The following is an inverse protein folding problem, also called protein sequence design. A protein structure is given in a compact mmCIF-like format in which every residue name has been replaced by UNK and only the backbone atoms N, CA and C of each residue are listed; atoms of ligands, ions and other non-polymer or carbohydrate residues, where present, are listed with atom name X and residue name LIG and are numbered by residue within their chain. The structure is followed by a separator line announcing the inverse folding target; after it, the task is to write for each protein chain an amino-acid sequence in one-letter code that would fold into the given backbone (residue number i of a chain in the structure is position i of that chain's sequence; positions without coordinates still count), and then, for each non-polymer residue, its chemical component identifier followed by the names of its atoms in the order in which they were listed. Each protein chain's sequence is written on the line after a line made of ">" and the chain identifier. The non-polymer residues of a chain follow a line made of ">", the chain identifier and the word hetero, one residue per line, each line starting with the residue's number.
data_IF_282300491856
#
_entry.id   IF_282300491856
#
_cell.length_a   1.000
_cell.length_b   1.000
_cell.length_c   1.000
_cell.angle_alpha   90.00
_cell.angle_beta   90.00
_cell.angle_gamma   90.00
#
_symmetry.space_group_name_H-M   'P 1'
#
loop_
_entity.id
_entity.type
_entity.pdbx_description
1 polymer ?
2 non-polymer ?
3 non-polymer ?
4 non-polymer ?
5 water ?
#
# COMPACT_ATOMS: atom_id res chain seq x y z
N UNK A 2 13.92 -19.04 -15.10
CA UNK A 2 15.24 -18.45 -14.91
C UNK A 2 15.64 -18.45 -13.43
N UNK A 3 14.67 -18.66 -12.55
CA UNK A 3 14.90 -18.61 -11.12
C UNK A 3 14.36 -19.87 -10.46
N UNK A 4 15.09 -20.37 -9.47
CA UNK A 4 14.76 -21.61 -8.83
C UNK A 4 13.61 -21.43 -7.84
N UNK A 5 13.03 -22.57 -7.43
CA UNK A 5 12.01 -22.53 -6.38
C UNK A 5 12.54 -21.81 -5.15
N UNK A 6 13.77 -22.12 -4.74
CA UNK A 6 14.31 -21.49 -3.54
C UNK A 6 14.47 -19.99 -3.71
N UNK A 7 14.86 -19.54 -4.91
CA UNK A 7 14.98 -18.11 -5.16
C UNK A 7 13.64 -17.42 -5.00
N UNK A 8 12.57 -18.04 -5.50
CA UNK A 8 11.23 -17.47 -5.33
C UNK A 8 10.85 -17.42 -3.86
N UNK A 9 11.16 -18.48 -3.11
CA UNK A 9 10.89 -18.48 -1.67
C UNK A 9 11.60 -17.32 -1.00
N UNK A 10 12.89 -17.12 -1.33
CA UNK A 10 13.63 -16.01 -0.73
C UNK A 10 12.99 -14.67 -1.04
N UNK A 11 12.59 -14.47 -2.31
CA UNK A 11 11.97 -13.21 -2.70
C UNK A 11 10.62 -13.01 -2.02
N UNK A 12 9.97 -14.09 -1.58
CA UNK A 12 8.64 -14.00 -1.00
C UNK A 12 8.65 -13.58 0.46
N UNK A 13 9.82 -13.41 1.07
CA UNK A 13 9.88 -13.11 2.48
C UNK A 13 9.87 -11.59 2.71
N UNK A 14 9.19 -11.14 3.77
CA UNK A 14 9.26 -9.71 4.10
C UNK A 14 10.69 -9.32 4.44
N UNK A 15 11.07 -8.10 4.04
CA UNK A 15 12.42 -7.59 4.32
C UNK A 15 12.35 -6.65 5.50
N UNK A 16 11.62 -5.54 5.35
CA UNK A 16 11.40 -4.60 6.45
C UNK A 16 10.05 -4.90 7.10
N UNK A 17 10.02 -4.82 8.43
CA UNK A 17 8.77 -5.03 9.16
C UNK A 17 8.71 -4.09 10.37
N UNK A 18 7.55 -4.08 11.02
CA UNK A 18 7.34 -3.25 12.21
C UNK A 18 8.13 -3.73 13.41
N UNK A 19 8.78 -4.89 13.33
CA UNK A 19 9.68 -5.35 14.38
C UNK A 19 11.04 -4.68 14.31
N UNK A 20 11.37 -4.01 13.20
CA UNK A 20 12.67 -3.40 13.04
C UNK A 20 12.80 -2.21 13.99
N UNK A 21 13.96 -2.12 14.67
CA UNK A 21 14.19 -1.02 15.60
C UNK A 21 14.05 0.33 14.92
N UNK A 22 14.58 0.48 13.70
CA UNK A 22 14.52 1.78 13.03
C UNK A 22 13.09 2.16 12.67
N UNK A 23 12.21 1.18 12.46
CA UNK A 23 10.81 1.48 12.22
C UNK A 23 10.13 1.92 13.52
N UNK A 24 10.33 1.14 14.59
CA UNK A 24 9.79 1.52 15.89
C UNK A 24 10.25 2.92 16.28
N UNK A 25 11.52 3.24 16.05
CA UNK A 25 12.03 4.56 16.40
C UNK A 25 11.31 5.66 15.63
N UNK A 26 11.12 5.46 14.33
CA UNK A 26 10.41 6.45 13.53
C UNK A 26 8.99 6.68 14.06
N UNK A 27 8.25 5.60 14.30
CA UNK A 27 6.88 5.73 14.77
C UNK A 27 6.83 6.42 16.12
N UNK A 28 7.72 6.03 17.04
CA UNK A 28 7.73 6.63 18.37
C UNK A 28 8.02 8.12 18.32
N UNK A 29 9.07 8.51 17.58
CA UNK A 29 9.46 9.91 17.53
C UNK A 29 8.39 10.75 16.84
N UNK A 30 7.86 10.27 15.72
CA UNK A 30 6.89 11.04 14.96
C UNK A 30 5.58 11.15 15.73
N UNK A 31 5.16 10.07 16.38
CA UNK A 31 3.94 10.12 17.18
C UNK A 31 4.04 11.18 18.27
N UNK A 32 5.19 11.23 18.95
CA UNK A 32 5.36 12.23 20.00
C UNK A 32 5.24 13.65 19.45
N UNK A 33 5.84 13.90 18.28
CA UNK A 33 5.79 15.24 17.70
C UNK A 33 4.36 15.62 17.34
N UNK A 34 3.58 14.68 16.81
CA UNK A 34 2.20 14.99 16.43
C UNK A 34 1.31 15.15 17.65
N UNK A 35 1.49 14.29 18.66
CA UNK A 35 0.68 14.41 19.87
C UNK A 35 0.90 15.74 20.57
N UNK A 36 2.12 16.29 20.48
CA UNK A 36 2.41 17.55 21.15
C UNK A 36 1.53 18.68 20.65
N UNK A 37 1.08 18.59 19.40
CA UNK A 37 0.19 19.60 18.84
C UNK A 37 -1.27 19.19 18.86
N UNK A 38 -1.56 17.92 18.54
CA UNK A 38 -2.94 17.50 18.30
C UNK A 38 -3.55 16.71 19.45
N UNK A 39 -2.74 16.24 20.39
CA UNK A 39 -3.30 15.47 21.49
C UNK A 39 -4.12 14.30 20.99
N UNK A 40 -5.29 14.11 21.62
CA UNK A 40 -6.17 12.99 21.28
C UNK A 40 -7.14 13.33 20.15
N UNK A 41 -7.00 14.48 19.51
CA UNK A 41 -7.86 14.85 18.41
C UNK A 41 -7.56 14.09 17.12
N UNK A 42 -6.54 13.24 17.12
CA UNK A 42 -6.18 12.45 15.95
C UNK A 42 -6.08 10.98 16.33
N UNK A 43 -6.33 10.11 15.35
CA UNK A 43 -5.96 8.71 15.42
C UNK A 43 -4.75 8.50 14.54
N UNK A 44 -3.71 7.87 15.09
CA UNK A 44 -2.50 7.55 14.35
C UNK A 44 -2.47 6.04 14.11
N UNK A 45 -2.24 5.65 12.86
CA UNK A 45 -2.16 4.25 12.50
C UNK A 45 -1.30 4.12 11.24
N UNK A 46 -0.99 2.90 10.88
CA UNK A 46 -0.16 2.64 9.71
C UNK A 46 -1.03 2.21 8.53
N UNK A 47 -0.54 2.51 7.33
CA UNK A 47 -1.04 1.91 6.11
C UNK A 47 0.17 1.51 5.28
N UNK A 48 -0.08 1.00 4.10
CA UNK A 48 0.99 0.66 3.19
C UNK A 48 1.74 -0.59 3.62
N UNK A 49 2.96 -0.71 3.09
CA UNK A 49 3.67 -1.99 3.11
C UNK A 49 3.94 -2.46 4.55
N UNK A 50 4.19 -1.53 5.47
CA UNK A 50 4.43 -1.94 6.84
C UNK A 50 3.16 -2.45 7.50
N UNK A 51 2.01 -1.88 7.14
CA UNK A 51 0.73 -2.35 7.68
C UNK A 51 0.35 -3.70 7.10
N UNK A 52 0.46 -3.85 5.78
CA UNK A 52 0.06 -5.07 5.09
C UNK A 52 1.17 -6.11 5.04
N UNK A 53 2.38 -5.77 5.52
CA UNK A 53 3.50 -6.70 5.56
C UNK A 53 3.93 -7.15 4.16
N UNK A 54 4.15 -6.17 3.29
CA UNK A 54 4.53 -6.44 1.91
C UNK A 54 5.84 -5.77 1.52
N UNK A 55 6.69 -5.45 2.49
CA UNK A 55 7.96 -4.79 2.20
C UNK A 55 8.97 -5.78 1.62
N UNK A 56 9.65 -5.37 0.57
CA UNK A 56 10.66 -6.21 -0.06
C UNK A 56 11.98 -5.47 -0.23
N UNK A 57 12.09 -4.30 0.39
CA UNK A 57 13.31 -3.50 0.32
C UNK A 57 13.77 -3.17 1.73
N UNK A 58 15.09 -3.19 1.93
CA UNK A 58 15.64 -2.86 3.24
C UNK A 58 15.40 -1.39 3.55
N UNK A 59 15.13 -1.10 4.82
CA UNK A 59 15.04 0.29 5.29
C UNK A 59 13.95 1.06 4.54
N UNK A 60 12.85 0.38 4.23
CA UNK A 60 11.78 1.00 3.47
C UNK A 60 11.10 2.10 4.29
N UNK A 61 10.52 3.07 3.58
CA UNK A 61 9.78 4.14 4.22
C UNK A 61 8.46 3.60 4.79
N UNK A 62 8.04 4.17 5.91
CA UNK A 62 6.80 3.77 6.58
C UNK A 62 5.76 4.86 6.40
N UNK A 63 4.51 4.44 6.18
CA UNK A 63 3.39 5.35 5.95
C UNK A 63 2.59 5.46 7.24
N UNK A 64 2.68 6.61 7.89
CA UNK A 64 2.01 6.88 9.16
C UNK A 64 0.83 7.80 8.87
N UNK A 65 -0.37 7.31 9.08
CA UNK A 65 -1.59 8.09 8.84
C UNK A 65 -1.93 8.85 10.12
N UNK A 66 -2.24 10.13 9.97
CA UNK A 66 -2.73 10.95 11.09
C UNK A 66 -4.12 11.44 10.73
N UNK A 67 -5.13 10.76 11.25
CA UNK A 67 -6.53 11.06 10.94
C UNK A 67 -7.07 12.04 11.97
N UNK A 68 -7.30 13.28 11.55
CA UNK A 68 -7.94 14.26 12.42
C UNK A 68 -9.42 13.95 12.44
N UNK A 69 -9.94 13.53 13.61
CA UNK A 69 -11.26 12.93 13.65
C UNK A 69 -12.03 13.30 14.91
N UNK A 70 -11.68 14.43 15.54
CA UNK A 70 -12.34 14.85 16.77
C UNK A 70 -13.86 14.90 16.61
N UNK A 71 -14.35 15.23 15.41
CA UNK A 71 -15.79 15.33 15.21
C UNK A 71 -16.46 13.97 15.20
N UNK A 72 -15.75 12.92 14.78
CA UNK A 72 -16.32 11.58 14.69
C UNK A 72 -15.95 10.71 15.88
N UNK A 73 -14.78 10.93 16.48
CA UNK A 73 -14.30 10.17 17.63
C UNK A 73 -13.85 11.18 18.68
N UNK A 74 -14.81 11.87 19.31
CA UNK A 74 -14.46 12.93 20.25
C UNK A 74 -13.86 12.37 21.54
N UNK A 75 -13.36 13.29 22.37
CA UNK A 75 -12.75 12.95 23.64
C UNK A 75 -13.83 12.60 24.64
N UNK A 76 -13.82 11.36 25.12
CA UNK A 76 -14.81 10.91 26.09
C UNK A 76 -14.53 11.54 27.45
N UNK A 96 -12.18 24.11 10.04
CA UNK A 96 -10.85 23.49 9.95
C UNK A 96 -10.74 22.77 8.60
N UNK A 97 -10.15 23.44 7.61
CA UNK A 97 -10.02 22.87 6.28
C UNK A 97 -8.72 22.08 6.17
N UNK A 98 -8.60 21.32 5.08
CA UNK A 98 -7.43 20.44 4.94
C UNK A 98 -6.15 21.25 4.80
N UNK A 99 -6.19 22.38 4.11
CA UNK A 99 -4.98 23.20 3.96
C UNK A 99 -4.39 23.53 5.33
N UNK A 100 -5.23 23.93 6.28
CA UNK A 100 -4.75 24.24 7.62
C UNK A 100 -4.23 22.99 8.33
N UNK A 101 -4.92 21.86 8.16
CA UNK A 101 -4.48 20.62 8.80
C UNK A 101 -3.08 20.24 8.32
N UNK A 102 -2.86 20.25 7.00
CA UNK A 102 -1.56 19.84 6.48
C UNK A 102 -0.47 20.82 6.90
N UNK A 103 -0.79 22.11 6.92
CA UNK A 103 0.18 23.10 7.38
C UNK A 103 0.51 22.91 8.85
N UNK A 104 -0.50 22.66 9.68
CA UNK A 104 -0.27 22.43 11.10
C UNK A 104 0.53 21.16 11.32
N UNK A 105 0.28 20.13 10.50
CA UNK A 105 1.03 18.88 10.61
C UNK A 105 2.50 19.13 10.25
N UNK A 106 2.74 19.86 9.17
CA UNK A 106 4.12 20.18 8.78
C UNK A 106 4.82 20.95 9.89
N UNK A 107 4.11 21.89 10.52
CA UNK A 107 4.68 22.68 11.61
C UNK A 107 5.03 21.81 12.80
N UNK A 108 4.12 20.93 13.20
CA UNK A 108 4.38 20.06 14.35
C UNK A 108 5.63 19.22 14.10
N UNK A 109 5.79 18.71 12.88
CA UNK A 109 6.95 17.88 12.55
C UNK A 109 8.22 18.72 12.46
N UNK A 110 8.13 19.90 11.83
CA UNK A 110 9.32 20.73 11.68
C UNK A 110 9.84 21.20 13.03
N UNK A 111 8.95 21.44 14.00
CA UNK A 111 9.41 21.88 15.32
C UNK A 111 10.36 20.87 15.94
N UNK A 112 10.20 19.59 15.61
CA UNK A 112 11.00 18.52 16.20
C UNK A 112 12.12 18.08 15.26
N UNK A 113 11.80 17.85 13.99
CA UNK A 113 12.73 17.26 13.03
C UNK A 113 13.37 18.28 12.11
N UNK A 114 12.99 19.55 12.23
CA UNK A 114 13.59 20.67 11.49
C UNK A 114 13.89 20.34 10.04
N UNK A 115 15.18 20.32 9.67
CA UNK A 115 15.55 20.23 8.26
C UNK A 115 15.23 18.88 7.63
N UNK A 116 14.87 17.87 8.42
CA UNK A 116 14.49 16.58 7.86
C UNK A 116 13.08 16.57 7.29
N UNK A 117 12.31 17.64 7.48
CA UNK A 117 10.92 17.68 7.05
C UNK A 117 10.84 18.25 5.64
N UNK A 118 10.14 17.55 4.76
CA UNK A 118 9.93 17.99 3.38
C UNK A 118 8.46 17.80 3.04
N UNK A 119 7.80 18.88 2.65
CA UNK A 119 6.41 18.76 2.21
C UNK A 119 6.37 18.10 0.83
N UNK A 120 5.45 17.17 0.67
CA UNK A 120 5.25 16.45 -0.58
C UNK A 120 3.82 16.63 -1.05
N UNK A 121 3.54 16.15 -2.26
CA UNK A 121 2.23 16.36 -2.87
C UNK A 121 1.13 15.73 -2.03
N UNK A 122 1.37 14.54 -1.47
CA UNK A 122 0.32 13.79 -0.80
C UNK A 122 0.63 13.50 0.67
N UNK A 123 1.71 14.05 1.21
CA UNK A 123 2.10 13.76 2.58
C UNK A 123 3.14 14.78 3.03
N UNK A 124 3.55 14.66 4.29
CA UNK A 124 4.72 15.35 4.81
C UNK A 124 5.78 14.28 5.07
N UNK A 125 6.93 14.39 4.42
CA UNK A 125 7.99 13.42 4.58
C UNK A 125 8.91 13.84 5.71
N UNK A 126 9.23 12.90 6.59
CA UNK A 126 10.23 13.10 7.64
C UNK A 126 11.39 12.19 7.29
N UNK A 127 12.47 12.76 6.77
CA UNK A 127 13.61 11.96 6.35
C UNK A 127 14.28 11.30 7.55
N UNK A 128 14.70 10.05 7.35
CA UNK A 128 15.29 9.27 8.41
C UNK A 128 16.75 9.59 8.62
N UNK A 129 17.39 8.75 9.43
CA UNK A 129 18.81 8.90 9.76
C UNK A 129 19.35 7.54 10.15
N UNK A 130 20.53 7.52 10.80
CA UNK A 130 21.16 6.26 11.14
C UNK A 130 20.30 5.41 12.05
N UNK A 131 19.36 6.01 12.79
CA UNK A 131 18.60 5.30 13.80
C UNK A 131 17.11 5.24 13.53
N UNK A 132 16.62 5.76 12.40
CA UNK A 132 15.20 5.69 12.12
C UNK A 132 14.97 5.72 10.62
N UNK A 133 13.96 4.98 10.18
CA UNK A 133 13.59 5.00 8.78
C UNK A 133 12.89 6.32 8.44
N UNK A 134 12.85 6.62 7.14
CA UNK A 134 12.05 7.72 6.65
C UNK A 134 10.57 7.38 6.78
N UNK A 135 9.77 8.40 7.05
CA UNK A 135 8.33 8.23 7.20
C UNK A 135 7.60 9.23 6.32
N UNK A 136 6.51 8.78 5.72
CA UNK A 136 5.54 9.64 5.07
C UNK A 136 4.37 9.79 6.04
N UNK A 137 4.15 11.00 6.52
CA UNK A 137 3.04 11.29 7.42
C UNK A 137 1.87 11.81 6.58
N UNK A 138 0.72 11.16 6.73
CA UNK A 138 -0.43 11.43 5.87
C UNK A 138 -1.55 12.02 6.71
N UNK A 139 -1.63 13.34 6.86
CA UNK A 139 -2.81 13.93 7.50
C UNK A 139 -4.04 13.69 6.63
N UNK A 140 -5.17 13.46 7.30
CA UNK A 140 -6.40 13.16 6.58
C UNK A 140 -7.59 13.35 7.51
N UNK A 141 -8.78 13.25 6.92
CA UNK A 141 -10.04 13.29 7.65
C UNK A 141 -10.78 11.97 7.47
N UNK A 142 -11.82 11.79 8.28
CA UNK A 142 -12.74 10.67 8.09
C UNK A 142 -13.50 10.84 6.78
N UNK A 143 -13.73 9.72 6.10
CA UNK A 143 -14.45 9.68 4.83
C UNK A 143 -15.55 8.64 4.93
N UNK A 144 -16.75 9.00 4.51
CA UNK A 144 -17.86 8.05 4.38
C UNK A 144 -18.37 8.10 2.95
N UNK A 145 -18.53 6.93 2.35
CA UNK A 145 -18.94 6.84 0.96
C UNK A 145 -19.74 5.56 0.75
N UNK A 146 -20.78 5.66 -0.06
CA UNK A 146 -21.63 4.50 -0.30
C UNK A 146 -20.98 3.56 -1.31
N UNK A 147 -20.98 2.27 -1.00
CA UNK A 147 -20.48 1.24 -1.89
C UNK A 147 -21.68 0.53 -2.53
N UNK A 148 -21.80 0.63 -3.85
CA UNK A 148 -22.85 -0.12 -4.54
C UNK A 148 -22.52 -1.61 -4.58
N UNK A 149 -21.24 -1.96 -4.62
CA UNK A 149 -20.85 -3.36 -4.64
C UNK A 149 -21.42 -4.10 -3.43
N UNK A 150 -21.30 -3.50 -2.24
CA UNK A 150 -21.81 -4.11 -1.03
C UNK A 150 -23.08 -3.46 -0.50
N UNK A 151 -23.58 -2.43 -1.18
CA UNK A 151 -24.81 -1.74 -0.79
C UNK A 151 -24.77 -1.34 0.69
N UNK A 152 -23.67 -0.69 1.06
CA UNK A 152 -23.48 -0.20 2.42
C UNK A 152 -22.66 1.07 2.36
N UNK A 153 -22.84 1.93 3.36
CA UNK A 153 -21.93 3.06 3.53
C UNK A 153 -20.64 2.56 4.16
N UNK A 154 -19.50 2.91 3.56
CA UNK A 154 -18.20 2.47 4.01
C UNK A 154 -17.43 3.67 4.57
N UNK A 155 -16.67 3.42 5.63
CA UNK A 155 -15.85 4.45 6.24
C UNK A 155 -14.39 4.23 5.89
N UNK A 156 -13.73 5.29 5.44
CA UNK A 156 -12.31 5.26 5.16
C UNK A 156 -11.69 6.60 5.52
N UNK A 157 -10.71 7.04 4.74
CA UNK A 157 -10.07 8.33 4.96
C UNK A 157 -10.02 9.10 3.66
N UNK A 158 -9.90 10.42 3.78
CA UNK A 158 -9.76 11.29 2.63
C UNK A 158 -8.74 12.38 2.93
N UNK A 159 -7.96 12.75 1.92
CA UNK A 159 -7.08 13.90 2.00
C UNK A 159 -6.99 14.51 0.61
N UNK A 160 -6.29 15.63 0.51
CA UNK A 160 -6.17 16.35 -0.75
C UNK A 160 -4.70 16.55 -1.08
N UNK A 161 -4.36 16.29 -2.34
CA UNK A 161 -3.00 16.50 -2.79
C UNK A 161 -2.78 17.97 -3.09
N UNK A 162 -1.50 18.37 -3.10
CA UNK A 162 -1.17 19.76 -3.42
C UNK A 162 -1.59 20.14 -4.84
N UNK A 163 -1.74 19.16 -5.74
CA UNK A 163 -2.27 19.42 -7.08
C UNK A 163 -3.79 19.25 -7.14
N UNK A 164 -4.47 19.29 -6.00
CA UNK A 164 -5.91 19.47 -5.86
C UNK A 164 -6.73 18.20 -6.09
N UNK A 165 -6.12 17.03 -6.01
CA UNK A 165 -6.89 15.79 -6.13
C UNK A 165 -7.44 15.39 -4.77
N UNK A 166 -8.68 14.89 -4.77
CA UNK A 166 -9.24 14.25 -3.59
C UNK A 166 -8.79 12.80 -3.60
N UNK A 167 -8.03 12.42 -2.58
CA UNK A 167 -7.50 11.07 -2.44
C UNK A 167 -8.32 10.36 -1.39
N UNK A 168 -8.90 9.21 -1.76
CA UNK A 168 -9.77 8.43 -0.89
C UNK A 168 -9.20 7.03 -0.74
N UNK A 169 -9.22 6.51 0.48
CA UNK A 169 -8.58 5.23 0.79
C UNK A 169 -9.41 4.52 1.84
N UNK A 170 -9.38 3.19 1.80
CA UNK A 170 -10.06 2.33 2.76
C UNK A 170 -9.05 1.35 3.33
N UNK A 171 -8.09 1.86 4.11
CA UNK A 171 -6.97 1.01 4.55
C UNK A 171 -7.38 -0.13 5.47
N UNK A 172 -8.40 0.04 6.31
CA UNK A 172 -8.79 -1.03 7.22
C UNK A 172 -9.35 -2.21 6.46
N UNK A 173 -10.26 -1.96 5.51
CA UNK A 173 -10.84 -3.04 4.72
C UNK A 173 -9.80 -3.68 3.80
N UNK A 174 -8.91 -2.86 3.23
CA UNK A 174 -7.78 -3.40 2.49
C UNK A 174 -6.95 -4.35 3.36
N UNK A 175 -6.60 -3.90 4.56
CA UNK A 175 -5.80 -4.74 5.44
C UNK A 175 -6.52 -6.05 5.77
N UNK A 176 -7.77 -5.95 6.21
CA UNK A 176 -8.47 -7.14 6.70
C UNK A 176 -8.70 -8.15 5.59
N UNK A 177 -9.14 -7.69 4.41
CA UNK A 177 -9.42 -8.63 3.32
C UNK A 177 -8.15 -9.27 2.79
N UNK A 178 -7.05 -8.52 2.74
CA UNK A 178 -5.79 -9.11 2.31
C UNK A 178 -5.26 -10.13 3.30
N UNK A 179 -5.40 -9.83 4.59
CA UNK A 179 -5.02 -10.80 5.63
C UNK A 179 -5.83 -12.08 5.49
N UNK A 180 -7.14 -11.95 5.30
CA UNK A 180 -7.99 -13.12 5.17
C UNK A 180 -7.58 -13.96 3.97
N UNK A 181 -7.30 -13.32 2.82
CA UNK A 181 -6.95 -14.10 1.64
C UNK A 181 -5.64 -14.86 1.85
N UNK A 182 -4.62 -14.21 2.43
CA UNK A 182 -3.38 -14.92 2.66
C UNK A 182 -3.57 -16.07 3.66
N UNK A 183 -4.46 -15.89 4.64
CA UNK A 183 -4.75 -16.98 5.58
C UNK A 183 -5.46 -18.14 4.90
N UNK A 184 -6.13 -17.90 3.77
CA UNK A 184 -6.84 -18.96 3.06
C UNK A 184 -6.03 -19.60 1.95
N UNK A 185 -4.86 -19.05 1.61
CA UNK A 185 -4.09 -19.50 0.47
C UNK A 185 -2.72 -20.03 0.86
N UNK A 186 -2.63 -20.67 2.03
CA UNK A 186 -1.36 -21.21 2.51
C UNK A 186 -0.31 -20.10 2.63
N UNK A 187 -0.75 -18.88 2.91
CA UNK A 187 0.09 -17.71 3.06
C UNK A 187 0.73 -17.28 1.74
N UNK A 188 0.25 -17.81 0.61
CA UNK A 188 0.86 -17.53 -0.67
C UNK A 188 0.37 -16.23 -1.31
N UNK A 189 -0.80 -15.71 -0.91
CA UNK A 189 -1.27 -14.46 -1.51
C UNK A 189 -0.23 -13.35 -1.34
N UNK A 190 0.14 -13.06 -0.10
CA UNK A 190 1.11 -11.97 0.13
C UNK A 190 2.50 -12.36 -0.34
N UNK A 191 2.85 -13.64 -0.29
CA UNK A 191 4.14 -14.09 -0.81
C UNK A 191 4.25 -13.84 -2.31
N UNK A 192 3.16 -14.06 -3.04
CA UNK A 192 3.17 -13.77 -4.48
C UNK A 192 3.21 -12.28 -4.74
N UNK A 193 2.49 -11.48 -3.94
CA UNK A 193 2.60 -10.03 -4.05
C UNK A 193 4.05 -9.60 -3.89
N UNK A 194 4.73 -10.13 -2.86
CA UNK A 194 6.11 -9.73 -2.61
C UNK A 194 7.01 -10.11 -3.77
N UNK A 195 6.82 -11.31 -4.33
CA UNK A 195 7.61 -11.72 -5.50
C UNK A 195 7.41 -10.73 -6.64
N UNK A 196 6.16 -10.38 -6.92
CA UNK A 196 5.89 -9.47 -8.05
C UNK A 196 6.42 -8.07 -7.77
N UNK A 197 6.44 -7.63 -6.51
CA UNK A 197 7.05 -6.35 -6.18
C UNK A 197 8.56 -6.39 -6.43
N UNK A 198 9.21 -7.50 -6.08
CA UNK A 198 10.63 -7.67 -6.38
C UNK A 198 10.87 -7.55 -7.88
N UNK A 199 10.07 -8.26 -8.68
CA UNK A 199 10.23 -8.22 -10.13
C UNK A 199 9.98 -6.80 -10.65
N UNK A 200 8.98 -6.12 -10.09
CA UNK A 200 8.70 -4.74 -10.48
C UNK A 200 9.92 -3.85 -10.27
N UNK A 201 10.54 -3.92 -9.09
CA UNK A 201 11.70 -3.08 -8.82
C UNK A 201 12.85 -3.42 -9.76
N UNK A 202 13.05 -4.71 -10.07
CA UNK A 202 14.10 -5.11 -10.99
C UNK A 202 13.84 -4.59 -12.40
N UNK A 203 12.60 -4.70 -12.88
CA UNK A 203 12.27 -4.19 -14.20
C UNK A 203 12.45 -2.67 -14.25
N UNK A 204 12.11 -1.96 -13.18
CA UNK A 204 12.33 -0.53 -13.14
C UNK A 204 13.82 -0.20 -13.18
N UNK A 205 14.61 -0.90 -12.36
CA UNK A 205 16.05 -0.65 -12.33
C UNK A 205 16.70 -0.93 -13.67
N UNK A 206 16.21 -1.94 -14.38
CA UNK A 206 16.73 -2.27 -15.71
C UNK A 206 16.24 -1.32 -16.80
N UNK A 207 15.33 -0.40 -16.47
CA UNK A 207 14.77 0.47 -17.48
C UNK A 207 13.80 -0.19 -18.41
N UNK A 208 13.23 -1.33 -18.01
CA UNK A 208 12.32 -2.07 -18.87
C UNK A 208 10.89 -1.55 -18.78
N UNK A 209 10.51 -0.99 -17.64
CA UNK A 209 9.20 -0.39 -17.45
C UNK A 209 9.37 0.93 -16.71
N UNK A 210 8.38 1.81 -16.87
CA UNK A 210 8.37 3.06 -16.13
C UNK A 210 8.13 2.78 -14.64
N UNK A 211 8.67 3.65 -13.80
CA UNK A 211 8.57 3.45 -12.36
C UNK A 211 7.14 3.62 -11.84
N UNK A 212 6.19 4.00 -12.70
CA UNK A 212 4.79 4.14 -12.30
C UNK A 212 3.85 3.33 -13.17
N UNK A 213 4.36 2.38 -13.96
CA UNK A 213 3.48 1.51 -14.72
C UNK A 213 2.48 0.83 -13.79
N UNK A 214 2.98 0.30 -12.68
CA UNK A 214 2.15 -0.27 -11.63
C UNK A 214 2.59 0.33 -10.30
N UNK A 215 1.86 -0.04 -9.24
CA UNK A 215 2.17 0.37 -7.88
C UNK A 215 1.98 -0.84 -6.99
N UNK A 216 2.46 -0.74 -5.75
CA UNK A 216 2.23 -1.82 -4.78
C UNK A 216 0.73 -2.07 -4.63
N UNK A 217 -0.05 -1.00 -4.46
CA UNK A 217 -1.50 -1.14 -4.35
C UNK A 217 -2.08 -1.88 -5.56
N UNK A 218 -1.68 -1.47 -6.76
CA UNK A 218 -2.18 -2.09 -7.98
C UNK A 218 -1.83 -3.57 -8.01
N UNK A 219 -0.58 -3.91 -7.69
CA UNK A 219 -0.18 -5.32 -7.67
C UNK A 219 -1.02 -6.10 -6.66
N UNK A 220 -1.19 -5.53 -5.46
CA UNK A 220 -1.97 -6.21 -4.43
C UNK A 220 -3.39 -6.47 -4.90
N UNK A 221 -4.00 -5.52 -5.61
CA UNK A 221 -5.37 -5.72 -6.09
C UNK A 221 -5.42 -6.76 -7.19
N UNK A 222 -4.45 -6.76 -8.11
CA UNK A 222 -4.45 -7.74 -9.19
C UNK A 222 -4.37 -9.16 -8.63
N UNK A 223 -3.41 -9.42 -7.74
CA UNK A 223 -3.25 -10.77 -7.21
C UNK A 223 -4.45 -11.17 -6.36
N UNK A 224 -5.08 -10.20 -5.70
CA UNK A 224 -6.23 -10.49 -4.86
C UNK A 224 -7.36 -11.13 -5.66
N UNK A 225 -7.50 -10.77 -6.94
CA UNK A 225 -8.59 -11.29 -7.75
C UNK A 225 -8.30 -12.64 -8.38
N UNK A 226 -7.10 -13.19 -8.17
CA UNK A 226 -6.83 -14.57 -8.59
C UNK A 226 -7.52 -15.52 -7.62
N UNK A 227 -8.34 -16.46 -8.11
CA UNK A 227 -9.09 -17.32 -7.19
C UNK A 227 -8.17 -18.11 -6.26
N UNK A 228 -8.66 -18.35 -5.04
CA UNK A 228 -7.86 -19.03 -4.04
C UNK A 228 -7.35 -20.39 -4.53
N UNK A 229 -8.12 -21.08 -5.38
CA UNK A 229 -7.72 -22.42 -5.81
C UNK A 229 -6.55 -22.41 -6.79
N UNK A 230 -6.01 -21.25 -7.14
CA UNK A 230 -4.82 -21.16 -7.97
C UNK A 230 -3.53 -21.18 -7.14
N UNK A 231 -3.63 -21.05 -5.82
CA UNK A 231 -2.46 -21.02 -4.95
C UNK A 231 -2.22 -22.43 -4.43
N UNK A 232 -1.06 -22.98 -4.79
CA UNK A 232 -0.76 -24.39 -4.57
C UNK A 232 0.21 -24.50 -3.40
N UNK A 233 -0.22 -25.14 -2.32
CA UNK A 233 0.62 -25.28 -1.15
C UNK A 233 1.95 -25.93 -1.52
N UNK A 234 3.04 -25.27 -1.12
CA UNK A 234 4.36 -25.82 -1.29
C UNK A 234 4.92 -25.76 -2.68
N UNK A 235 4.27 -25.07 -3.61
CA UNK A 235 4.77 -24.96 -4.98
C UNK A 235 4.75 -23.49 -5.41
N UNK A 236 5.85 -22.80 -5.13
CA UNK A 236 5.93 -21.38 -5.46
C UNK A 236 6.03 -21.17 -6.97
N UNK A 237 6.79 -22.03 -7.66
CA UNK A 237 6.98 -21.85 -9.09
C UNK A 237 5.66 -21.99 -9.84
N UNK A 238 4.87 -23.01 -9.51
CA UNK A 238 3.60 -23.21 -10.22
C UNK A 238 2.53 -22.21 -9.78
N UNK A 239 2.52 -21.85 -8.49
CA UNK A 239 1.59 -20.82 -8.04
C UNK A 239 1.83 -19.51 -8.78
N UNK A 240 3.09 -19.08 -8.88
CA UNK A 240 3.41 -17.84 -9.55
C UNK A 240 3.04 -17.91 -11.03
N UNK A 241 3.27 -19.06 -11.66
CA UNK A 241 2.81 -19.25 -13.02
C UNK A 241 1.31 -19.07 -13.11
N UNK A 242 0.57 -19.73 -12.22
CA UNK A 242 -0.88 -19.60 -12.22
C UNK A 242 -1.32 -18.15 -12.06
N UNK A 243 -0.66 -17.42 -11.15
CA UNK A 243 -1.04 -16.03 -10.88
C UNK A 243 -0.85 -15.17 -12.12
N UNK A 244 0.32 -15.28 -12.75
CA UNK A 244 0.62 -14.44 -13.91
C UNK A 244 -0.32 -14.78 -15.06
N UNK A 245 -0.50 -16.08 -15.34
CA UNK A 245 -1.36 -16.49 -16.44
C UNK A 245 -2.79 -16.02 -16.21
N UNK A 246 -3.29 -16.14 -14.96
CA UNK A 246 -4.67 -15.77 -14.69
C UNK A 246 -4.90 -14.28 -14.87
N UNK A 247 -4.00 -13.44 -14.33
CA UNK A 247 -4.17 -12.00 -14.49
C UNK A 247 -4.07 -11.62 -15.97
N UNK A 248 -3.06 -12.14 -16.66
CA UNK A 248 -2.87 -11.88 -18.09
C UNK A 248 -4.13 -12.19 -18.88
N UNK A 249 -4.68 -13.40 -18.70
CA UNK A 249 -5.88 -13.78 -19.43
C UNK A 249 -7.08 -12.94 -19.01
N UNK A 250 -7.20 -12.67 -17.72
CA UNK A 250 -8.31 -11.83 -17.25
C UNK A 250 -8.28 -10.44 -17.87
N UNK A 251 -7.08 -9.88 -18.05
CA UNK A 251 -6.98 -8.55 -18.66
C UNK A 251 -7.39 -8.58 -20.12
N UNK A 252 -6.94 -9.59 -20.87
CA UNK A 252 -7.40 -9.74 -22.25
C UNK A 252 -8.91 -9.92 -22.31
N UNK A 253 -9.50 -10.47 -21.24
CA UNK A 253 -10.92 -10.78 -21.18
C UNK A 253 -11.73 -9.76 -20.40
N UNK A 254 -11.19 -8.55 -20.20
CA UNK A 254 -12.00 -7.42 -19.74
C UNK A 254 -12.62 -7.68 -18.37
N UNK A 255 -11.85 -8.29 -17.48
CA UNK A 255 -12.40 -8.78 -16.22
C UNK A 255 -12.74 -7.63 -15.29
N UNK A 256 -13.77 -7.85 -14.46
CA UNK A 256 -14.21 -6.89 -13.47
C UNK A 256 -13.55 -7.24 -12.14
N UNK A 257 -12.36 -6.70 -11.91
CA UNK A 257 -11.64 -6.92 -10.68
C UNK A 257 -12.10 -5.93 -9.61
N UNK A 258 -12.10 -6.36 -8.35
CA UNK A 258 -12.38 -5.45 -7.26
C UNK A 258 -11.06 -4.98 -6.64
N UNK A 259 -11.13 -3.84 -5.93
CA UNK A 259 -10.05 -3.51 -5.01
C UNK A 259 -10.05 -4.53 -3.88
N UNK A 260 -8.93 -4.61 -3.16
CA UNK A 260 -8.85 -5.54 -2.04
C UNK A 260 -9.96 -5.27 -1.04
N UNK A 261 -10.36 -4.00 -0.89
CA UNK A 261 -11.42 -3.63 0.05
C UNK A 261 -12.77 -4.22 -0.31
N UNK A 262 -12.94 -4.73 -1.53
CA UNK A 262 -14.19 -5.33 -2.00
C UNK A 262 -15.36 -4.36 -2.00
N UNK A 263 -15.10 -3.06 -1.87
CA UNK A 263 -16.14 -2.05 -1.87
C UNK A 263 -16.26 -1.32 -3.20
N UNK A 264 -15.21 -1.33 -4.02
CA UNK A 264 -15.19 -0.60 -5.27
C UNK A 264 -14.42 -1.39 -6.31
N UNK A 265 -14.67 -1.06 -7.58
CA UNK A 265 -14.01 -1.75 -8.67
C UNK A 265 -12.60 -1.22 -8.85
N UNK A 266 -11.68 -2.12 -9.22
CA UNK A 266 -10.30 -1.70 -9.48
C UNK A 266 -10.21 -0.82 -10.72
N UNK A 267 -10.92 -1.18 -11.78
CA UNK A 267 -10.88 -0.46 -13.05
C UNK A 267 -12.07 0.47 -13.19
N UNK A 268 -12.29 1.28 -12.16
CA UNK A 268 -13.36 2.24 -12.16
C UNK A 268 -12.91 3.53 -12.85
N UNK A 269 -13.89 4.39 -13.13
CA UNK A 269 -13.60 5.67 -13.79
C UNK A 269 -12.84 6.63 -12.89
N UNK A 270 -12.70 6.33 -11.60
CA UNK A 270 -11.90 7.19 -10.74
C UNK A 270 -10.41 6.94 -10.89
N UNK A 271 -10.03 5.81 -11.50
CA UNK A 271 -8.64 5.39 -11.51
C UNK A 271 -8.04 5.50 -12.90
N UNK A 272 -6.88 6.15 -13.05
CA UNK A 272 -6.25 6.22 -14.37
C UNK A 272 -5.53 4.94 -14.80
N UNK A 273 -5.26 4.00 -13.89
CA UNK A 273 -4.59 2.75 -14.27
C UNK A 273 -5.58 1.84 -14.99
N UNK A 274 -5.07 1.12 -15.98
CA UNK A 274 -5.92 0.38 -16.91
C UNK A 274 -5.58 -1.10 -16.93
N UNK A 275 -6.50 -1.89 -17.49
CA UNK A 275 -6.21 -3.30 -17.72
C UNK A 275 -5.01 -3.49 -18.63
N UNK A 276 -4.79 -2.56 -19.56
CA UNK A 276 -3.63 -2.66 -20.43
C UNK A 276 -2.33 -2.51 -19.64
N UNK A 277 -2.31 -1.62 -18.64
CA UNK A 277 -1.15 -1.52 -17.77
C UNK A 277 -0.86 -2.87 -17.11
N UNK A 278 -1.90 -3.53 -16.59
CA UNK A 278 -1.72 -4.81 -15.93
C UNK A 278 -1.28 -5.88 -16.92
N UNK A 279 -1.87 -5.89 -18.12
CA UNK A 279 -1.49 -6.87 -19.14
C UNK A 279 -0.02 -6.71 -19.50
N UNK A 280 0.41 -5.48 -19.78
CA UNK A 280 1.81 -5.26 -20.12
C UNK A 280 2.75 -5.66 -18.99
N UNK A 281 2.38 -5.34 -17.76
CA UNK A 281 3.21 -5.71 -16.61
C UNK A 281 3.33 -7.23 -16.51
N UNK A 282 2.21 -7.95 -16.64
CA UNK A 282 2.27 -9.40 -16.58
C UNK A 282 3.18 -9.97 -17.65
N UNK A 283 3.10 -9.41 -18.87
CA UNK A 283 3.98 -9.88 -19.94
C UNK A 283 5.44 -9.67 -19.59
N UNK A 284 5.77 -8.50 -19.06
CA UNK A 284 7.15 -8.22 -18.69
C UNK A 284 7.62 -9.17 -17.59
N UNK A 285 6.76 -9.45 -16.61
CA UNK A 285 7.11 -10.39 -15.56
C UNK A 285 7.33 -11.78 -16.15
N UNK A 286 6.42 -12.23 -17.00
CA UNK A 286 6.54 -13.55 -17.62
C UNK A 286 7.86 -13.68 -18.37
N UNK A 287 8.20 -12.68 -19.18
CA UNK A 287 9.44 -12.73 -19.94
C UNK A 287 10.66 -12.69 -19.01
N UNK A 288 10.61 -11.84 -17.98
CA UNK A 288 11.75 -11.72 -17.07
C UNK A 288 11.98 -13.03 -16.31
N UNK A 289 10.91 -13.67 -15.85
CA UNK A 289 11.03 -14.91 -15.09
C UNK A 289 11.37 -16.11 -15.94
N UNK A 290 11.08 -16.06 -17.24
CA UNK A 290 11.50 -17.13 -18.12
C UNK A 290 10.60 -18.34 -18.15
N UNK A 291 9.32 -18.17 -17.81
CA UNK A 291 8.37 -19.27 -17.92
C UNK A 291 8.22 -19.73 -19.37
X LIG B 1 5.73 14.06 -4.94
X LIG B 1 6.81 13.02 -4.77
X LIG B 1 5.93 15.20 -3.98
X LIG B 1 5.74 14.57 -6.36
X LIG B 1 4.09 12.27 -3.47
X LIG B 1 5.37 11.69 -3.02
X LIG B 1 3.20 12.71 -2.36
X LIG B 1 4.26 13.37 -4.64
X LIG B 1 3.62 9.24 -3.36
X LIG B 1 5.08 9.17 -3.03
X LIG B 1 3.23 8.04 -4.26
X LIG B 1 3.29 10.86 -4.25
X LIG B 1 2.61 9.19 -2.06
X LIG B 1 3.12 9.73 -0.89
X LIG B 1 2.49 8.96 0.29
X LIG B 1 1.22 9.25 0.35
X LIG B 1 2.60 7.45 0.01
X LIG B 1 3.64 6.93 0.71
X LIG B 1 1.26 6.88 0.49
X LIG B 1 1.43 6.33 1.88
X LIG B 1 0.41 7.86 0.51
X LIG B 1 -0.49 7.72 -0.63
X LIG B 1 -0.35 7.90 -1.95
X LIG B 1 -1.52 7.62 -2.55
X LIG B 1 -2.40 7.28 -1.59
X LIG B 1 -3.72 6.90 -1.63
X LIG B 1 -4.68 6.74 -2.69
X LIG B 1 -4.36 6.60 -0.51
X LIG B 1 -3.71 6.66 0.67
X LIG B 1 -2.42 7.04 0.71
X LIG B 1 -1.75 7.33 -0.42
X LIG B 1 3.62 10.79 -5.16
X LIG B 1 2.34 11.01 -4.26
X LIG B 1 2.89 10.67 -0.83
X LIG B 1 4.09 9.63 -0.87
X LIG B 1 2.91 9.16 1.14
X LIG B 1 2.72 7.26 -0.94
X LIG B 1 4.05 6.36 0.24
X LIG B 1 0.94 6.20 -0.13
X LIG B 1 0.99 5.61 1.96
X LIG B 1 -0.05 7.86 1.37
X LIG B 1 0.44 8.17 -2.38
X LIG B 1 -5.50 6.97 -2.58
X LIG B 1 -4.44 6.41 -3.45
X LIG B 1 -4.17 6.45 1.46
X LIG C 1 5.55 0.45 -1.08
X LIG C 1 6.59 -0.60 -0.79
X LIG C 1 5.74 0.95 -2.49
X LIG C 1 5.68 1.60 -0.10
X LIG C 1 4.11 -0.25 -0.98
X LIG C 1 2.89 0.34 -0.11
X LIG C 1 3.39 1.04 1.14
X LIG C 1 1.97 -0.81 0.22
X LIG C 1 2.09 1.36 -1.05
X LIG C 1 2.25 2.96 -0.95
X LIG C 1 3.46 3.35 -0.14
X LIG C 1 2.31 3.55 -2.33
X LIG C 1 0.91 3.44 -0.22
X LIG C 1 0.64 3.03 1.10
X LIG C 1 -0.81 2.66 1.23
X LIG C 1 -1.61 3.75 0.73
X LIG C 1 -1.29 1.39 0.50
X LIG C 1 -1.22 0.26 1.30
X LIG C 1 -2.77 1.75 0.22
X LIG C 1 -3.54 1.32 1.31
X LIG C 1 -2.77 3.27 0.06
X LIG C 1 -2.74 3.57 -1.38
X LIG C 1 -1.65 3.90 -2.12
X LIG C 1 -2.04 4.08 -3.40
X LIG C 1 -3.38 3.88 -3.47
X LIG C 1 -4.29 3.93 -4.53
X LIG C 1 -3.90 4.22 -5.65
X LIG C 1 -5.62 3.66 -4.29
X LIG C 1 -6.05 3.34 -3.02
X LIG C 1 -7.33 3.08 -2.78
X LIG C 1 -5.14 3.28 -1.98
X LIG C 1 -3.83 3.55 -2.20
X LIG C 1 -0.92 2.45 2.29
X LIG C 1 -0.68 1.15 -0.37
X LIG C 1 -3.19 1.26 -0.67
X LIG C 1 -3.82 2.10 1.84
X LIG C 1 -3.66 3.74 0.51
X LIG C 1 -0.63 4.00 -1.74
X LIG C 1 -6.31 3.70 -5.08
X LIG C 1 -7.62 2.84 -1.84
X LIG C 1 -8.00 3.12 -3.54
X LIG D 1 4.23 -14.41 5.87
X LIG D 1 4.89 -14.76 4.56
X LIG D 1 2.92 -13.71 5.60
X LIG D 1 4.03 -15.66 6.70
X LIG D 1 5.22 -13.38 6.63
X LIG D 1 5.49 -13.26 8.21
X LIG D 1 6.55 -12.22 8.46
X LIG D 1 5.88 -14.59 8.80
X LIG D 1 4.10 -12.72 8.83
X LIG D 1 3.18 -13.60 9.80
X LIG D 1 3.37 -15.09 9.56
X LIG D 1 1.73 -13.22 9.60
X LIG D 1 3.59 -13.22 11.31
X LIG D 1 3.18 -12.00 11.87
X LIG D 1 3.61 -12.00 13.32
X LIG D 1 2.63 -12.66 14.12
X LIG D 1 4.92 -12.75 13.56
X LIG D 1 5.66 -12.08 14.54
X LIG D 1 4.50 -14.15 14.09
X LIG D 1 5.44 -14.67 14.98
X LIG D 1 3.17 -13.81 14.79
X LIG D 1 2.19 -14.89 14.86
X LIG D 1 2.35 -16.15 14.40
X LIG D 1 1.23 -16.84 14.70
X LIG D 1 0.37 -16.04 15.35
X LIG D 1 -0.90 -16.24 15.87
X LIG D 1 -1.46 -17.33 15.77
X LIG D 1 -1.55 -15.20 16.50
X LIG D 1 -0.93 -13.97 16.62
X LIG D 1 -1.56 -12.97 17.23
X LIG D 1 0.33 -13.77 16.11
X LIG D 1 0.98 -14.80 15.48
X LIG D 1 3.76 -10.95 13.57
X LIG D 1 5.54 -12.85 12.67
X LIG D 1 5.67 -12.61 15.37
X LIG D 1 4.42 -14.91 13.32
X LIG D 1 5.02 -14.79 15.86
X LIG D 1 3.41 -13.63 15.84
X LIG D 1 3.23 -16.54 13.90
X LIG D 1 -2.51 -15.34 16.90
X LIG D 1 -1.11 -12.07 17.31
X LIG D 1 -2.49 -13.12 17.61
X LIG E 1 4.62 2.75 1.46
#
# INVERSE_FOLDING_TARGET
>A
MNFSEQQLINWSRPVSTTEDLKCQNAITQITAALRAKFGNRVTIFLQGSYRNNTNVRQNSDVDIVMRYDDAFYPDLQRLSESDKAIYNAQRTYSGYNFDELKADTEEALRNVFTTSVERKNKCIQVNGNSNRITADVIPCFVLKRFSTLQSVEAEGIKFYSDDNKEIISFPEQHYSNGTEKTNQTYRLYKRMVRILKVVNYRLIDDGEIADNLVSSFFIECLVYNVPNNQFISGNYTQTLRNVIVKIYEDMKNNADYTEVNRLFWLFSNRSPRTRQDALGFMQKCWNYLGYQ
>B hetero
1 APC PG O1G O2G O3G PB O1B O2B O3B PA O1A O2A C3A O5' C5' C4' O4' C3' O3' C2' O2' C1' N9 C8 N7 C5 C6 N6 N1 C2 N3 C4 H3A1 H3A2 H5'1 H5'2 H4' H3' HO3' H2' HO2' H1' H8 HN61 HN62 H2
>C hetero
1 GTP PG O1G O2G O3G O3B PB O1B O2B O3A PA O1A O2A O5' C5' C4' O4' C3' O3' C2' O2' C1' N9 C8 N7 C5 C6 O6 N1 C2 N2 N3 C4 H4' H3' H2' HO2' H1' H8 HN1 HN21 HN22
>D hetero
1 GTP PG O1G O2G O3G O3B PB O1B O2B O3A PA O1A O2A O5' C5' C4' O4' C3' O3' C2' O2' C1' N9 C8 N7 C5 C6 O6 N1 C2 N2 N3 C4 H4' H3' HO3' H2' HO2' H1' H8 HN1 HN21 HN22
>E hetero
1 MG MG
#
